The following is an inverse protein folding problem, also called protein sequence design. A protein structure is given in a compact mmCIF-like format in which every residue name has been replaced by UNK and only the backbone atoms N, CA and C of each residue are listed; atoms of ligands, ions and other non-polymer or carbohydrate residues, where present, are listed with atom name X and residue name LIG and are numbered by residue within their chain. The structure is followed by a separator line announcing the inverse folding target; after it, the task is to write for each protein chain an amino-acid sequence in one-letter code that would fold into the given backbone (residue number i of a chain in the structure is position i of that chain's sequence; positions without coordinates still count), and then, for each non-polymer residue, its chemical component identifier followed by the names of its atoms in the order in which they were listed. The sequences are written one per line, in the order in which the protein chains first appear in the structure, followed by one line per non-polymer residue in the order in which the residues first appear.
data_IF_814772962280
#
_entry.id   IF_814772962280
#
_cell.length_a   1.000
_cell.length_b   1.000
_cell.length_c   1.000
_cell.angle_alpha   90.00
_cell.angle_beta   90.00
_cell.angle_gamma   90.00
#
_symmetry.space_group_name_H-M   'P 1'
#
loop_
_entity.id
_entity.type
_entity.pdbx_description
1 polymer ?
#
# COMPACT_ATOMS: atom_id res chain seq x y z
N UNK A 1 -5.30 -40.73 8.90
CA UNK A 1 -6.67 -39.67 8.46
C UNK A 1 -7.32 -39.85 9.79
N UNK A 2 -7.03 -38.90 10.76
CA UNK A 2 -7.98 -38.61 12.04
C UNK A 2 -9.16 -37.62 11.61
N UNK A 3 -10.30 -37.87 11.88
CA UNK A 3 -11.75 -37.53 11.92
C UNK A 3 -11.78 -36.75 13.30
N UNK A 4 -11.81 -35.91 13.49
CA UNK A 4 -12.33 -34.97 14.71
C UNK A 4 -14.40 -35.52 15.00
N UNK A 5 -14.51 -36.24 15.64
CA UNK A 5 -16.04 -36.18 16.52
C UNK A 5 -16.52 -34.62 16.90
N UNK A 6 -17.30 -34.10 16.13
CA UNK A 6 -17.85 -32.92 16.89
C UNK A 6 -19.03 -33.62 17.78
N UNK A 7 -18.90 -32.61 19.07
CA UNK A 7 -20.54 -32.85 20.42
C UNK A 7 -21.08 -32.28 19.75
N UNK A 8 -22.76 -32.46 19.83
CA UNK A 8 -23.71 -31.84 19.43
C UNK A 8 -24.03 -31.04 20.37
N UNK A 9 -24.19 -29.34 19.41
CA UNK A 9 -24.52 -28.32 20.25
C UNK A 9 -25.68 -28.25 21.12
N UNK A 10 -25.65 -28.04 22.00
CA UNK A 10 -26.90 -28.24 23.03
C UNK A 10 -28.20 -26.70 22.56
N UNK A 11 -29.58 -26.73 22.37
CA UNK A 11 -30.22 -26.02 21.79
C UNK A 11 -30.62 -25.72 22.36
N UNK A 12 -30.44 -23.75 21.91
CA UNK A 12 -30.80 -22.88 23.04
C UNK A 12 -32.43 -22.67 23.12
N UNK A 13 -32.66 -22.00 24.22
CA UNK A 13 -33.72 -22.24 24.52
C UNK A 13 -34.66 -20.96 23.44
N UNK A 14 -36.07 -21.18 23.31
CA UNK A 14 -36.16 -20.13 22.04
C UNK A 14 -37.40 -18.82 22.72
N UNK A 15 -36.40 -18.13 23.44
CA UNK A 15 -36.59 -16.94 23.58
C UNK A 15 -36.42 -15.85 22.46
N UNK A 16 -37.39 -15.02 22.37
CA UNK A 16 -37.39 -13.54 21.59
C UNK A 16 -35.98 -12.85 22.07
N UNK A 17 -34.95 -13.53 21.20
CA UNK A 17 -33.35 -13.18 21.10
C UNK A 17 -33.13 -11.01 21.16
N UNK A 18 -31.96 -10.84 21.58
CA UNK A 18 -32.38 -8.92 21.42
C UNK A 18 -32.12 -8.74 20.08
N UNK A 19 -32.91 -8.29 19.41
CA UNK A 19 -33.26 -7.86 18.19
C UNK A 19 -31.74 -6.90 17.88
N UNK A 20 -30.79 -7.34 16.90
CA UNK A 20 -29.91 -6.64 16.88
C UNK A 20 -30.29 -5.23 16.51
N UNK A 21 -29.56 -4.45 17.24
CA UNK A 21 -29.82 -3.28 16.91
C UNK A 21 -28.84 -2.71 15.73
N UNK A 22 -29.25 -2.36 14.57
CA UNK A 22 -28.97 -2.41 13.56
C UNK A 22 -28.56 -0.90 13.68
N UNK A 23 -27.13 -0.13 13.54
CA UNK A 23 -27.14 1.19 13.82
C UNK A 23 -27.64 1.45 12.55
N UNK A 24 -28.23 2.35 12.72
CA UNK A 24 -29.45 3.37 11.89
C UNK A 24 -28.41 3.83 11.07
N UNK A 25 -28.42 3.63 9.60
CA UNK A 25 -27.10 3.95 8.84
C UNK A 25 -27.71 5.16 8.00
N UNK A 26 -27.40 6.22 9.30
CA UNK A 26 -27.42 7.49 8.61
C UNK A 26 -26.63 7.70 7.49
N UNK A 27 -26.92 8.58 6.31
CA UNK A 27 -26.00 9.01 5.48
C UNK A 27 -24.96 9.22 5.77
N UNK A 28 -23.70 8.59 4.91
CA UNK A 28 -22.55 8.95 5.24
C UNK A 28 -21.91 10.36 5.53
N UNK A 29 -22.01 10.81 6.77
CA UNK A 29 -21.39 12.10 6.90
C UNK A 29 -20.40 12.39 5.99
N UNK A 30 -20.58 14.12 4.98
CA UNK A 30 -19.60 14.11 3.91
C UNK A 30 -18.33 14.45 4.50
N UNK A 31 -17.50 14.00 4.76
CA UNK A 31 -15.83 13.77 4.99
C UNK A 31 -14.99 15.44 4.83
N UNK A 32 -15.33 15.91 5.42
CA UNK A 32 -14.04 16.96 4.76
C UNK A 32 -12.79 17.22 4.12
N UNK A 33 -12.76 17.71 2.42
CA UNK A 33 -11.79 17.15 2.13
C UNK A 33 -10.64 18.31 2.72
N UNK A 34 -10.64 19.24 3.32
CA UNK A 34 -10.05 20.43 3.98
C UNK A 34 -9.12 19.89 4.97
N UNK A 35 -9.55 18.91 5.48
CA UNK A 35 -9.06 18.57 6.64
C UNK A 35 -7.83 17.21 6.50
N UNK A 36 -8.45 16.55 5.05
CA UNK A 36 -7.47 15.15 4.08
C UNK A 36 -6.48 16.48 3.67
N UNK A 37 -6.51 17.37 3.33
CA UNK A 37 -5.52 17.91 2.51
C UNK A 37 -4.76 18.78 3.60
N UNK A 38 -5.14 18.96 4.90
CA UNK A 38 -4.60 19.57 5.66
C UNK A 38 -3.40 18.80 6.47
N UNK A 39 -3.82 16.90 6.77
CA UNK A 39 -3.57 16.38 7.23
C UNK A 39 -1.97 15.69 6.22
N UNK A 40 -2.18 15.98 5.04
CA UNK A 40 -1.60 15.14 4.10
C UNK A 40 -0.14 16.28 4.21
N UNK A 41 -0.22 17.75 3.98
CA UNK A 41 0.42 18.72 3.97
C UNK A 41 1.51 18.26 4.71
N UNK A 42 0.69 18.25 5.88
CA UNK A 42 1.34 17.99 7.55
C UNK A 42 2.30 16.96 7.59
N UNK A 43 2.15 15.64 7.31
CA UNK A 43 2.60 14.40 7.08
C UNK A 43 3.93 14.53 5.58
N UNK A 44 3.09 15.24 4.86
CA UNK A 44 4.58 15.28 3.96
C UNK A 44 5.80 15.95 4.11
N UNK A 45 5.41 17.23 4.73
CA UNK A 45 6.25 18.19 5.49
C UNK A 45 7.18 17.25 6.38
N UNK A 46 6.36 16.55 7.40
CA UNK A 46 6.91 15.84 8.38
C UNK A 46 8.58 14.71 7.78
N UNK A 47 7.74 14.05 6.33
CA UNK A 47 8.84 13.36 5.69
C UNK A 47 9.73 14.42 5.07
N UNK A 48 9.58 15.07 4.45
CA UNK A 48 10.84 16.04 3.86
C UNK A 48 11.88 16.39 4.58
N UNK A 49 11.43 16.69 5.95
CA UNK A 49 12.03 17.26 6.98
C UNK A 49 13.32 16.07 7.51
N UNK A 50 13.33 14.59 7.02
CA UNK A 50 14.02 13.52 7.57
C UNK A 50 15.14 13.74 6.15
N UNK A 51 16.05 13.80 6.56
CA UNK A 51 17.27 13.46 5.41
C UNK A 51 17.44 14.22 4.40
N UNK A 52 17.10 15.29 4.02
CA UNK A 52 16.67 16.03 2.65
C UNK A 52 18.31 15.48 1.81
N UNK A 53 17.46 15.67 0.61
CA UNK A 53 18.39 15.11 -0.33
C UNK A 53 18.97 13.83 0.03
N UNK A 54 18.92 13.12 0.41
CA UNK A 54 18.98 11.57 0.78
C UNK A 54 18.06 10.46 0.50
N UNK A 55 17.96 9.57 -0.16
CA UNK A 55 17.47 8.39 -0.60
C UNK A 55 17.02 8.12 0.96
N UNK A 56 16.13 7.14 1.00
CA UNK A 56 15.59 5.73 2.18
C UNK A 56 16.39 4.65 1.68
N UNK A 57 16.89 3.91 2.33
CA UNK A 57 16.47 2.43 1.83
C UNK A 57 15.52 1.71 1.52
N UNK A 58 15.35 1.12 0.57
CA UNK A 58 14.46 0.29 -0.15
C UNK A 58 14.77 -1.31 -0.78
N UNK A 59 14.02 -2.03 -0.22
CA UNK A 59 14.52 -3.57 -0.47
C UNK A 59 14.47 -3.69 -1.83
N UNK A 60 13.84 -2.87 -2.78
CA UNK A 60 13.47 -3.42 -3.88
C UNK A 60 13.99 -1.97 -5.44
N UNK A 61 15.12 -1.65 -4.78
CA UNK A 61 15.67 -0.57 -5.17
C UNK A 61 15.27 -0.48 -6.86
N UNK A 62 15.09 -1.24 -7.53
CA UNK A 62 15.05 -1.78 -9.01
C UNK A 62 13.93 -0.72 -9.80
N UNK A 63 12.44 -0.60 -9.22
CA UNK A 63 11.36 -0.09 -9.68
C UNK A 63 11.60 1.30 -9.15
N UNK A 64 12.52 2.38 -7.90
CA UNK A 64 12.72 3.40 -7.98
C UNK A 64 13.42 4.23 -8.71
N UNK A 65 14.75 3.40 -9.14
CA UNK A 65 16.35 3.68 -9.37
C UNK A 65 15.89 4.20 -10.83
N UNK A 66 15.59 2.71 -11.25
CA UNK A 66 15.72 2.36 -12.89
C UNK A 66 13.76 1.88 -13.35
N UNK A 67 13.03 2.44 -12.90
CA UNK A 67 11.77 2.12 -13.12
C UNK A 67 11.56 1.40 -14.79
N UNK A 68 11.47 2.13 -16.04
CA UNK A 68 11.37 1.57 -17.45
C UNK A 68 12.79 0.10 -17.35
N UNK A 69 13.78 -0.19 -16.82
CA UNK A 69 14.52 -1.39 -16.95
C UNK A 69 14.09 -1.84 -16.28
N UNK A 70 13.38 -1.71 -14.80
CA UNK A 70 12.84 -3.00 -14.23
C UNK A 70 11.14 -3.19 -15.06
N UNK A 71 10.57 -2.48 -15.90
CA UNK A 71 9.52 -3.07 -16.20
C UNK A 71 9.87 -3.75 -18.03
N UNK A 72 10.93 -3.79 -18.44
CA UNK A 72 12.34 -4.63 -19.59
C UNK A 72 12.02 -5.96 -18.28
N UNK A 73 12.61 -6.13 -17.24
CA UNK A 73 12.89 -6.99 -16.52
C UNK A 73 12.23 -7.79 -16.23
N UNK A 74 10.60 -7.16 -15.95
CA UNK A 74 9.41 -8.13 -16.01
C UNK A 74 8.85 -8.51 -16.47
N UNK A 75 9.68 -8.43 -17.87
CA UNK A 75 8.97 -9.44 -19.39
C UNK A 75 10.05 -10.60 -19.50
N UNK A 76 10.75 -10.46 -18.91
CA UNK A 76 12.29 -11.49 -18.85
C UNK A 76 11.35 -12.88 -18.08
N UNK A 77 11.81 -14.01 -18.02
CA UNK A 77 10.90 -14.86 -17.23
C UNK A 77 12.30 -15.10 -16.47
N UNK A 78 14.01 -15.28 -17.00
CA UNK A 78 14.86 -15.87 -16.40
C UNK A 78 16.02 -14.47 -16.21
N UNK A 79 16.47 -14.06 -15.28
CA UNK A 79 17.49 -13.24 -15.02
C UNK A 79 18.76 -13.82 -15.51
N UNK A 80 19.52 -13.46 -16.14
CA UNK A 80 21.21 -13.54 -15.44
C UNK A 80 21.63 -12.57 -14.70
N UNK A 81 21.06 -11.76 -14.03
CA UNK A 81 22.10 -10.58 -13.81
C UNK A 81 22.14 -10.50 -12.00
N UNK A 82 21.38 -11.92 -11.19
CA UNK A 82 21.31 -11.59 -10.27
C UNK A 82 21.93 -13.04 -9.65
N UNK A 83 23.02 -12.86 -9.21
CA UNK A 83 24.06 -14.06 -8.91
C UNK A 83 24.57 -15.19 -9.70
N UNK A 84 23.71 -16.12 -9.70
CA UNK A 84 23.84 -17.39 -10.39
C UNK A 84 22.76 -17.60 -11.50
N UNK A 85 22.08 -16.27 -11.98
CA UNK A 85 21.08 -16.33 -12.37
C UNK A 85 19.78 -16.87 -11.50
N UNK A 86 18.25 -16.31 -12.05
CA UNK A 86 16.80 -17.06 -11.61
C UNK A 86 16.06 -16.07 -11.93
N UNK A 87 14.44 -16.18 -11.58
CA UNK A 87 13.21 -15.95 -11.93
C UNK A 87 13.10 -14.94 -10.72
N UNK A 88 12.34 -13.81 -11.29
CA UNK A 88 11.98 -12.64 -10.94
C UNK A 88 10.78 -12.98 -10.27
N UNK A 89 10.23 -13.96 -9.22
CA UNK A 89 8.85 -14.73 -8.48
C UNK A 89 8.04 -13.25 -8.19
N UNK A 90 8.93 -12.19 -6.91
CA UNK A 90 8.55 -11.65 -6.07
C UNK A 90 8.19 -9.69 -6.73
N UNK A 91 8.41 -9.93 -7.77
CA UNK A 91 8.44 -8.48 -8.85
C UNK A 91 7.63 -8.30 -9.41
N UNK A 92 6.19 -9.05 -9.44
CA UNK A 92 4.99 -8.25 -10.25
C UNK A 92 4.19 -7.76 -9.66
N UNK A 93 4.16 -7.58 -8.20
CA UNK A 93 3.53 -6.76 -8.04
C UNK A 93 3.89 -5.60 -7.10
N UNK A 94 5.03 -5.25 -8.04
CA UNK A 94 5.34 -3.52 -7.66
C UNK A 94 5.14 -2.89 -9.44
N UNK A 95 4.09 -3.60 -10.08
CA UNK A 95 3.92 -3.72 -11.51
C UNK A 95 2.86 -2.18 -10.99
N UNK A 96 1.71 -2.18 -9.75
CA UNK A 96 0.52 -1.35 -9.63
C UNK A 96 1.11 -1.07 -8.10
N UNK A 97 1.04 -0.31 -7.39
CA UNK A 97 1.37 1.14 -7.69
C UNK A 97 2.38 1.68 -7.74
N UNK A 98 3.42 1.40 -8.05
CA UNK A 98 4.70 1.98 -7.66
C UNK A 98 5.41 2.00 -9.31
N UNK A 99 5.46 1.19 -9.45
CA UNK A 99 5.73 1.59 -11.36
C UNK A 99 4.98 2.38 -11.80
N UNK A 100 4.35 2.46 -12.09
CA UNK A 100 3.30 4.14 -12.70
C UNK A 100 3.75 5.42 -12.13
N UNK A 101 3.78 5.26 -10.87
CA UNK A 101 4.47 6.04 -9.91
C UNK A 101 5.99 7.00 -9.98
N UNK A 102 6.45 5.89 -9.74
CA UNK A 102 8.32 6.26 -10.16
C UNK A 102 8.13 6.13 -11.81
N UNK A 103 7.64 5.64 -12.54
CA UNK A 103 7.89 5.61 -13.99
C UNK A 103 7.56 7.55 -14.74
N UNK A 104 6.12 8.11 -13.82
CA UNK A 104 5.79 8.83 -13.78
C UNK A 104 6.90 9.87 -13.34
N UNK A 105 7.21 9.98 -12.00
CA UNK A 105 8.10 10.95 -11.54
C UNK A 105 9.85 10.65 -12.43
N UNK A 106 10.00 9.65 -12.71
CA UNK A 106 11.22 9.91 -13.56
C UNK A 106 11.48 10.87 -14.52
N UNK A 107 9.75 10.48 -15.77
CA UNK A 107 9.65 11.65 -16.89
C UNK A 107 9.84 12.90 -16.59
N UNK A 108 9.05 13.46 -15.13
CA UNK A 108 9.03 14.60 -14.37
C UNK A 108 10.31 15.14 -14.68
N UNK A 109 11.48 14.38 -14.06
CA UNK A 109 12.92 14.61 -13.82
C UNK A 109 12.54 14.80 -12.28
N UNK A 110 11.37 14.49 -11.28
CA UNK A 110 11.44 14.87 -9.89
C UNK A 110 12.85 13.81 -9.07
N UNK A 111 13.50 14.61 -8.45
CA UNK A 111 14.35 14.19 -7.86
C UNK A 111 14.09 12.69 -6.93
N UNK A 112 14.92 11.69 -6.95
CA UNK A 112 14.16 10.09 -6.21
C UNK A 112 13.79 10.17 -4.73
N UNK A 113 14.54 10.77 -3.80
CA UNK A 113 13.92 11.39 -2.38
C UNK A 113 13.08 11.84 -2.33
N UNK A 114 12.81 13.12 -3.65
CA UNK A 114 11.43 13.98 -3.03
C UNK A 114 9.97 12.87 -3.39
N UNK A 115 10.60 11.86 -4.61
CA UNK A 115 9.37 11.39 -5.12
C UNK A 115 9.23 10.24 -3.76
N UNK A 116 10.20 9.69 -3.02
CA UNK A 116 9.91 8.66 -2.01
C UNK A 116 8.96 9.47 -0.73
N UNK A 117 9.22 10.73 -0.54
CA UNK A 117 8.80 11.60 0.72
C UNK A 117 7.05 11.68 0.09
N UNK A 118 6.89 12.16 -1.34
CA UNK A 118 5.67 12.11 -1.84
C UNK A 118 5.38 10.90 -1.76
N UNK A 119 5.59 9.56 -2.31
CA UNK A 119 4.85 8.53 -2.05
C UNK A 119 4.42 8.02 -0.76
N UNK A 120 5.22 8.06 0.26
CA UNK A 120 5.42 7.81 1.68
C UNK A 120 3.94 8.67 2.06
N UNK A 121 3.69 10.09 1.54
CA UNK A 121 2.99 10.74 2.23
C UNK A 121 1.48 10.42 1.92
N UNK A 122 1.35 10.11 0.66
CA UNK A 122 0.28 9.95 -0.32
C UNK A 122 -0.07 8.64 0.65
N UNK A 123 0.40 7.22 1.02
CA UNK A 123 -0.31 6.06 1.51
C UNK A 123 0.01 6.77 3.00
N UNK A 124 -0.04 6.99 3.69
CA UNK A 124 -0.48 7.50 5.17
C UNK A 124 -1.41 8.57 4.86
N UNK A 125 -1.63 9.51 4.23
CA UNK A 125 -2.72 10.13 3.85
C UNK A 125 -4.16 9.26 3.59
N UNK A 126 -3.70 7.91 2.60
CA UNK A 126 -4.74 7.46 2.30
C UNK A 126 -5.51 6.75 3.24
N UNK A 127 -4.61 5.76 3.77
CA UNK A 127 -4.95 5.33 5.21
C UNK A 127 -5.46 5.93 6.35
N UNK A 128 -4.84 7.27 6.50
CA UNK A 128 -5.76 8.08 7.54
C UNK A 128 -7.18 7.80 7.06
N UNK A 129 -7.88 8.68 5.75
CA UNK A 129 -9.02 9.00 5.38
C UNK A 129 -9.50 7.44 4.65
N UNK A 130 -8.85 6.31 5.01
CA UNK A 130 -10.22 5.09 4.83
C UNK A 130 -10.34 4.48 6.02
N UNK A 131 -9.38 5.00 7.34
CA UNK A 131 -10.09 4.84 8.80
C UNK A 131 -11.21 5.43 9.08
N UNK A 132 -11.03 6.61 8.55
CA UNK A 132 -12.28 7.67 9.11
C UNK A 132 -13.36 7.41 8.07
#
# INVERSE_FOLDING_TARGET
MTSAVHPPRPAAPDGPGPEPTVPADGPPQARSRRWLLGFWAAVFAAFLAVSPGRMTFDTKLGVVTAPGRFLGDLGELWHSRSGFGGIADQYIGYLVPMLPYYGTAELLRVPTWLAERLWLSIIVATAFWGAL
#
